data_IF_175600296994
#
_entry.id   IF_175600296994
#
_cell.length_a   1.000
_cell.length_b   1.000
_cell.length_c   1.000
_cell.angle_alpha   90.00
_cell.angle_beta   90.00
_cell.angle_gamma   90.00
#
_symmetry.space_group_name_H-M   'P 1'
#
loop_
_entity.id
_entity.type
_entity.pdbx_description
1 polymer ?
#
# COMPACT_ATOMS: atom_id res chain seq x y z
N UNK A 1 1.80 -1.11 -5.48
CA UNK A 1 2.60 -0.68 -6.33
C UNK A 1 3.86 -1.27 -5.77
N UNK A 2 4.71 -1.32 -6.86
CA UNK A 2 6.16 -1.75 -7.06
C UNK A 2 6.99 -0.90 -7.03
N UNK A 3 7.61 -1.00 -5.95
CA UNK A 3 8.87 -0.13 -5.60
C UNK A 3 10.30 -1.14 -5.18
N UNK A 4 11.45 -0.77 -5.68
CA UNK A 4 13.03 -1.50 -5.29
C UNK A 4 13.45 -1.13 -4.05
N UNK A 5 13.31 0.21 -3.49
CA UNK A 5 13.65 0.62 -2.48
C UNK A 5 13.04 2.03 -1.77
N UNK A 6 12.94 1.83 -0.65
CA UNK A 6 12.67 3.44 -0.29
C UNK A 6 13.19 5.04 -0.64
N UNK A 7 14.55 4.93 -1.26
CA UNK A 7 15.24 6.21 -2.14
C UNK A 7 14.17 6.24 -3.36
N UNK A 8 14.38 5.13 -4.04
CA UNK A 8 13.52 5.10 -5.48
C UNK A 8 11.66 5.46 -5.07
N UNK A 9 11.28 5.10 -4.04
CA UNK A 9 9.91 5.66 -3.64
C UNK A 9 10.22 7.34 -3.30
N UNK A 10 10.74 7.77 -2.47
CA UNK A 10 11.01 9.05 -2.45
C UNK A 10 11.06 9.44 -3.34
N UNK A 11 12.17 9.63 -4.18
CA UNK A 11 11.98 10.61 -5.83
C UNK A 11 10.57 10.29 -6.12
N UNK A 12 9.94 9.14 -6.55
CA UNK A 12 8.56 8.84 -7.40
C UNK A 12 8.03 9.93 -5.95
N UNK A 13 7.71 10.23 -4.92
CA UNK A 13 7.05 10.89 -4.30
C UNK A 13 7.32 12.28 -4.34
N UNK A 14 8.52 12.51 -4.64
CA UNK A 14 9.11 14.12 -4.66
C UNK A 14 9.26 14.59 -2.76
N UNK A 15 9.77 12.89 -2.35
CA UNK A 15 9.79 13.77 -1.06
C UNK A 15 10.77 13.01 -0.01
N UNK A 16 11.33 13.38 1.03
CA UNK A 16 12.44 12.96 1.59
C UNK A 16 12.54 11.87 2.29
N UNK A 17 13.54 11.25 1.98
CA UNK A 17 13.56 9.37 1.82
C UNK A 17 12.97 9.43 3.48
N UNK A 18 13.75 10.32 4.80
CA UNK A 18 13.54 9.35 6.02
C UNK A 18 11.68 9.82 6.37
N UNK A 19 11.31 11.22 5.61
CA UNK A 19 10.05 11.17 5.83
C UNK A 19 8.96 10.32 5.14
N UNK A 20 9.53 9.96 4.31
CA UNK A 20 8.55 8.15 3.49
C UNK A 20 9.20 6.97 4.40
N UNK A 21 10.75 6.34 4.91
CA UNK A 21 10.26 5.95 5.97
C UNK A 21 9.40 5.73 7.08
N UNK A 22 9.48 6.76 7.66
CA UNK A 22 8.49 7.16 9.03
C UNK A 22 6.93 6.84 8.62
N UNK A 23 6.20 7.55 7.58
CA UNK A 23 5.43 7.22 6.93
C UNK A 23 4.83 5.77 6.59
N UNK A 24 5.86 5.16 6.34
CA UNK A 24 5.30 3.63 5.92
C UNK A 24 5.43 2.97 7.34
N UNK A 25 6.40 3.39 8.52
CA UNK A 25 6.62 2.36 9.42
C UNK A 25 4.89 2.72 9.99
N UNK A 26 4.42 3.63 10.15
CA UNK A 26 3.47 4.32 10.26
C UNK A 26 2.02 3.40 10.16
N UNK A 27 2.25 3.78 8.54
CA UNK A 27 1.02 2.75 7.62
C UNK A 27 0.90 1.20 7.99
N UNK A 28 2.00 0.59 8.68
CA UNK A 28 2.28 -0.38 8.89
C UNK A 28 1.90 -0.32 10.24
N UNK A 29 2.34 -0.16 11.13
CA UNK A 29 1.86 -0.27 12.42
C UNK A 29 0.47 0.03 12.49
N UNK A 30 -0.34 0.57 11.78
CA UNK A 30 -1.70 1.52 11.77
C UNK A 30 -2.53 -0.09 10.96
N UNK A 31 -2.07 -0.97 10.06
CA UNK A 31 -2.41 -2.03 9.50
C UNK A 31 -2.99 -1.55 8.30
N UNK A 32 -2.85 -0.15 7.65
CA UNK A 32 -2.98 0.14 6.34
C UNK A 32 -2.20 -0.11 5.47
N UNK A 33 -1.03 -0.64 5.44
CA UNK A 33 -0.18 -1.31 4.27
C UNK A 33 0.69 -2.46 4.81
N UNK A 34 0.35 -3.40 3.77
CA UNK A 34 1.51 -4.78 4.08
C UNK A 34 2.34 -4.17 2.71
N UNK A 35 3.59 -4.72 3.16
CA UNK A 35 4.32 -5.08 2.13
C UNK A 35 5.37 -6.15 2.16
N UNK A 36 5.37 -6.97 0.82
CA UNK A 36 5.71 -8.12 0.51
C UNK A 36 6.95 -8.14 -0.90
N UNK A 37 7.76 -8.63 -0.40
CA UNK A 37 8.71 -8.90 -1.67
C UNK A 37 8.84 -9.95 -2.58
N UNK A 38 8.65 -9.43 -3.84
CA UNK A 38 8.22 -10.06 -4.78
C UNK A 38 10.08 -10.70 -5.22
N UNK A 39 9.79 -12.16 -5.11
CA UNK A 39 10.98 -12.47 -5.58
C UNK A 39 11.51 -12.85 -6.71
N UNK A 40 10.18 -12.56 -7.59
CA UNK A 40 10.59 -12.64 -9.08
C UNK A 40 11.00 -11.71 -9.94
N UNK A 41 10.44 -10.60 -9.37
CA UNK A 41 10.74 -8.95 -9.71
C UNK A 41 12.31 -8.07 -9.16
N UNK A 42 12.33 -8.86 -7.74
CA UNK A 42 13.52 -8.61 -6.53
C UNK A 42 13.18 -6.94 -6.06
N UNK A 43 11.62 -6.71 -5.94
CA UNK A 43 11.12 -5.50 -5.63
C UNK A 43 9.90 -5.55 -4.28
N UNK A 44 9.81 -4.52 -3.70
CA UNK A 44 8.88 -4.74 -2.83
C UNK A 44 7.69 -4.12 -3.52
N UNK A 45 6.55 -4.91 -3.31
CA UNK A 45 5.04 -4.55 -3.08
C UNK A 45 4.66 -4.56 -2.39
N UNK A 46 3.96 -2.70 -1.98
CA UNK A 46 3.05 -2.21 -1.54
C UNK A 46 1.64 -2.26 -1.73
N UNK A 47 0.94 -2.83 -0.96
CA UNK A 47 -0.45 -3.14 -0.87
C UNK A 47 -1.20 -2.53 0.22
N UNK A 48 -2.71 -2.51 0.16
CA UNK A 48 -3.22 -2.40 1.26
C UNK A 48 -4.08 -3.19 2.07
N UNK A 49 -4.30 -3.57 3.26
CA UNK A 49 -4.96 -4.30 3.97
C UNK A 49 -6.62 -4.24 3.49
N UNK A 50 -7.06 -5.15 3.24
CA UNK A 50 -8.48 -5.43 3.06
C UNK A 50 -9.53 -4.58 3.91
N UNK A 51 -9.11 -4.87 5.24
CA UNK A 51 -9.98 -4.42 6.75
C UNK A 51 -10.08 -3.33 6.63
N UNK A 52 -8.69 -2.62 6.45
CA UNK A 52 -8.62 -1.05 6.23
C UNK A 52 -9.42 0.05 4.71
N UNK A 53 -9.36 -1.13 3.61
CA UNK A 53 -9.75 -0.90 2.80
C UNK A 53 -12.09 -0.91 3.46
N UNK A 54 -12.06 -2.25 3.87
CA UNK A 54 -13.64 -2.34 3.67
C UNK A 54 -13.84 -1.29 5.06
N UNK A 55 -13.45 -0.74 6.20
CA UNK A 55 -13.73 0.37 6.65
C UNK A 55 -13.81 1.79 6.51
N UNK A 56 -12.89 2.24 5.42
CA UNK A 56 -13.00 3.26 4.48
C UNK A 56 -14.34 2.91 3.75
N UNK A 57 -14.94 2.02 3.39
CA UNK A 57 -15.84 1.77 2.34
C UNK A 57 -17.32 1.99 2.76
N UNK A 58 -17.59 1.41 4.67
CA UNK A 58 -18.40 1.31 5.49
C UNK A 58 -18.32 2.99 5.87
N UNK A 59 -17.60 3.59 5.87
CA UNK A 59 -17.33 5.43 6.66
C UNK A 59 -17.43 6.31 5.69
N UNK A 60 -17.52 5.98 4.07
CA UNK A 60 -17.87 7.08 3.10
C UNK A 60 -18.60 6.36 2.12
N UNK A 61 -19.33 5.39 2.62
CA UNK A 61 -20.85 4.99 1.85
C UNK A 61 -20.18 4.57 0.49
N UNK A 62 -19.10 4.43 0.44
CA UNK A 62 -18.50 3.84 -0.92
C UNK A 62 -18.72 2.27 -1.91
N UNK A 63 -19.61 2.15 -2.36
CA UNK A 63 -20.16 0.85 -2.70
C UNK A 63 -19.70 0.53 -4.11
N UNK A 64 -18.78 -0.12 -4.17
CA UNK A 64 -17.88 -0.72 -4.77
C UNK A 64 -18.87 -2.06 -5.43
N UNK A 65 -19.23 -2.02 -6.34
CA UNK A 65 -20.33 -2.84 -7.56
C UNK A 65 -19.21 -4.23 -7.20
N UNK A 66 -19.73 -5.57 -6.76
CA UNK A 66 -18.88 -6.62 -6.61
C UNK A 66 -18.31 -6.84 -8.04
N UNK A 67 -16.83 -6.85 -8.31
CA UNK A 67 -16.55 -7.16 -9.26
C UNK A 67 -16.59 -8.84 -9.57
N UNK A 68 -17.51 -9.60 -10.50
CA UNK A 68 -17.81 -10.50 -10.71
C UNK A 68 -16.63 -11.36 -11.24
N UNK A 69 -15.92 -12.23 -9.91
CA UNK A 69 -15.41 -13.40 -10.63
C UNK A 69 -15.96 -14.50 -11.54
N UNK A 70 -15.75 -13.99 -12.65
CA UNK A 70 -16.13 -14.76 -13.57
C UNK A 70 -15.06 -16.07 -13.67
N UNK A 71 -16.43 -17.18 -13.94
CA UNK A 71 -15.30 -18.71 -13.33
C UNK A 71 -14.07 -19.16 -14.57
#
# INVERSE_FOLDING_TARGET
MYVDDVYTLAEKLKQDPERVRDAIKRLRQDRVVYIWMDKSLSCWKIGLYKSFIDDLEVKHGLNRKPVNKQP
#
